data_IF_963937254355
#
_entry.id   IF_963937254355
#
_cell.length_a   1.000
_cell.length_b   1.000
_cell.length_c   1.000
_cell.angle_alpha   90.00
_cell.angle_beta   90.00
_cell.angle_gamma   90.00
#
_symmetry.space_group_name_H-M   'P 1'
#
loop_
_entity.id
_entity.type
_entity.pdbx_description
1 polymer ?
#
# COMPACT_ATOMS: atom_id res chain seq x y z
N UNK A 1 2.26 6.45 -25.34
CA UNK A 1 1.51 5.68 -24.08
C UNK A 1 2.07 5.98 -22.50
N UNK A 2 1.05 6.22 -21.95
CA UNK A 2 1.56 6.13 -20.53
C UNK A 2 2.56 4.83 -20.38
N UNK A 3 3.10 4.77 -19.42
CA UNK A 3 3.82 3.68 -19.09
C UNK A 3 2.85 2.89 -17.70
N UNK A 4 3.28 1.57 -17.85
CA UNK A 4 2.70 0.87 -17.22
C UNK A 4 2.36 1.23 -15.59
N UNK A 5 1.69 1.80 -14.84
CA UNK A 5 1.91 1.81 -13.18
C UNK A 5 2.94 3.23 -12.87
N UNK A 6 2.89 4.36 -14.00
CA UNK A 6 3.70 5.65 -14.03
C UNK A 6 2.83 6.29 -12.65
N UNK A 7 3.82 7.55 -12.54
CA UNK A 7 3.25 7.85 -11.44
C UNK A 7 1.59 8.58 -11.02
N UNK A 8 0.51 8.89 -12.82
CA UNK A 8 -0.81 9.14 -12.92
C UNK A 8 -1.33 7.67 -13.26
N UNK A 9 -0.52 6.84 -12.73
CA UNK A 9 -1.68 4.98 -12.23
C UNK A 9 -2.76 5.43 -11.63
N UNK A 10 -3.94 5.00 -12.63
CA UNK A 10 -5.51 5.19 -12.62
C UNK A 10 -5.52 6.93 -12.17
N UNK A 11 -5.15 7.45 -12.59
CA UNK A 11 -5.76 9.10 -12.78
C UNK A 11 -5.73 9.37 -14.21
N UNK A 12 -7.30 9.48 -14.92
CA UNK A 12 -7.70 9.14 -15.90
C UNK A 12 -7.78 11.44 -16.48
N UNK A 13 -7.50 12.50 -15.40
CA UNK A 13 -7.94 13.92 -15.75
C UNK A 13 -6.64 14.24 -15.15
N UNK A 14 -6.58 15.92 -15.53
CA UNK A 14 -6.11 16.68 -14.77
C UNK A 14 -6.64 17.17 -13.80
N UNK A 15 -7.47 17.07 -13.01
CA UNK A 15 -8.17 16.84 -11.56
C UNK A 15 -7.85 16.16 -10.85
N UNK A 16 -7.63 15.01 -11.58
CA UNK A 16 -7.59 13.68 -10.74
C UNK A 16 -5.99 13.88 -10.05
N UNK A 17 -5.25 14.28 -11.17
CA UNK A 17 -3.56 14.44 -11.16
C UNK A 17 -3.51 15.39 -9.45
N UNK A 18 -4.03 16.35 -10.08
CA UNK A 18 -4.14 17.87 -9.10
C UNK A 18 -4.54 17.18 -7.54
N UNK A 19 -5.55 16.76 -7.42
CA UNK A 19 -6.18 15.96 -6.61
C UNK A 19 -4.91 15.32 -5.25
N UNK A 20 -5.14 13.68 -6.41
CA UNK A 20 -3.75 13.16 -6.21
C UNK A 20 -2.19 13.64 -5.36
N UNK A 21 -1.54 14.54 -6.49
CA UNK A 21 -0.58 15.02 -5.88
C UNK A 21 -0.07 15.93 -4.98
N UNK A 22 -1.07 16.72 -5.56
CA UNK A 22 -0.95 18.31 -4.20
C UNK A 22 -1.31 17.63 -3.02
N UNK A 23 -2.51 17.11 -2.90
CA UNK A 23 -3.89 16.77 -1.65
C UNK A 23 -3.65 15.66 -1.10
N UNK A 24 -3.81 14.48 -1.63
CA UNK A 24 -4.21 13.06 -1.56
C UNK A 24 -2.82 12.34 -0.80
N UNK A 25 -1.83 12.67 -1.85
CA UNK A 25 -0.46 11.83 -1.22
C UNK A 25 0.48 12.19 -0.22
N UNK A 26 -0.04 13.54 0.56
CA UNK A 26 0.65 13.80 1.42
C UNK A 26 -0.43 13.45 2.57
N UNK A 27 -1.28 13.02 2.53
CA UNK A 27 -1.94 12.79 4.01
C UNK A 27 -1.55 11.42 4.33
N UNK A 28 -1.86 11.24 6.09
CA UNK A 28 -1.50 10.04 7.27
C UNK A 28 -2.13 9.23 6.46
N UNK A 29 -2.11 8.17 6.56
CA UNK A 29 -2.52 6.70 6.69
C UNK A 29 -3.43 6.81 8.56
N UNK A 30 -4.70 6.77 7.83
CA UNK A 30 -5.37 6.55 9.32
C UNK A 30 -6.26 5.00 9.06
N UNK A 31 -5.19 3.72 9.47
CA UNK A 31 -5.87 2.05 9.05
C UNK A 31 -6.90 1.80 10.61
N UNK A 32 -7.96 1.94 10.88
CA UNK A 32 -8.58 2.02 11.88
C UNK A 32 -9.11 0.84 11.95
N UNK A 33 -9.43 -0.04 10.90
CA UNK A 33 -9.49 -1.41 10.68
C UNK A 33 -8.45 -2.35 10.25
N UNK A 34 -7.79 -2.93 10.89
CA UNK A 34 -6.89 -4.27 9.97
C UNK A 34 -6.91 -4.99 10.84
N UNK A 35 -6.03 -6.54 10.43
CA UNK A 35 -6.35 -7.69 11.08
C UNK A 35 -4.25 -8.14 11.35
N UNK A 36 -3.36 -6.90 11.10
CA UNK A 36 -1.87 -7.09 11.40
C UNK A 36 -1.90 -7.84 12.75
N UNK A 37 -0.75 -8.56 12.93
CA UNK A 37 -0.74 -8.97 14.81
C UNK A 37 -0.02 -7.97 15.71
N UNK A 38 -0.59 -7.64 16.11
CA UNK A 38 0.04 -6.45 17.40
C UNK A 38 1.39 -7.07 17.99
N UNK A 39 1.71 -8.40 18.14
CA UNK A 39 2.88 -8.82 18.32
C UNK A 39 4.07 -8.49 17.51
N UNK A 40 4.02 -9.31 16.26
CA UNK A 40 4.79 -8.60 14.80
C UNK A 40 4.81 -7.23 15.80
N UNK A 41 4.53 -7.06 15.65
CA UNK A 41 4.43 -4.71 15.54
C UNK A 41 5.47 -4.73 17.06
N UNK A 42 4.89 -5.23 18.02
CA UNK A 42 5.48 -5.11 19.34
C UNK A 42 7.11 -5.38 19.57
N UNK A 43 7.09 -7.10 19.07
CA UNK A 43 8.91 -7.75 18.46
C UNK A 43 9.62 -6.95 17.39
N UNK A 44 8.96 -5.87 16.84
CA UNK A 44 9.50 -5.23 15.28
C UNK A 44 9.82 -6.09 14.66
N UNK A 45 8.84 -7.74 14.30
CA UNK A 45 9.10 -8.34 13.82
C UNK A 45 9.99 -8.23 12.31
N UNK A 46 11.27 -8.88 12.24
CA UNK A 46 12.00 -9.20 11.07
C UNK A 46 11.63 -10.41 10.40
N UNK A 47 11.50 -10.68 8.69
CA UNK A 47 10.90 -11.87 8.29
C UNK A 47 12.34 -12.02 7.50
N UNK A 48 12.52 -13.62 7.18
CA UNK A 48 13.77 -13.86 7.09
C UNK A 48 13.71 -14.43 5.42
N UNK A 49 12.52 -14.24 4.59
CA UNK A 49 12.46 -13.94 3.30
C UNK A 49 11.43 -13.22 2.49
N UNK A 50 11.74 -13.13 1.35
CA UNK A 50 10.20 -12.14 0.85
C UNK A 50 8.84 -13.45 0.82
N UNK A 51 9.20 -14.97 0.90
CA UNK A 51 8.17 -15.42 0.70
C UNK A 51 7.41 -15.81 1.60
N UNK A 52 8.01 -15.40 3.05
CA UNK A 52 6.89 -15.45 4.48
C UNK A 52 6.37 -14.50 4.44
N UNK A 53 6.73 -13.13 4.00
CA UNK A 53 6.25 -11.92 4.18
C UNK A 53 4.89 -11.62 2.87
N UNK A 54 5.18 -12.06 1.67
CA UNK A 54 3.99 -12.16 0.84
C UNK A 54 3.29 -12.94 0.53
N UNK A 55 3.37 -14.33 1.44
CA UNK A 55 2.39 -15.39 1.30
C UNK A 55 1.44 -15.80 2.69
N UNK A 56 2.20 -15.29 3.62
CA UNK A 56 1.78 -15.27 4.39
C UNK A 56 0.24 -15.10 4.93
N UNK A 57 -0.62 -14.14 4.21
CA UNK A 57 -1.70 -14.08 4.28
C UNK A 57 -1.56 -12.80 2.87
N UNK A 58 -3.25 -12.29 2.48
CA UNK A 58 -3.98 -12.47 2.79
C UNK A 58 -4.86 -13.76 2.10
N UNK A 59 -4.60 -14.52 1.59
CA UNK A 59 -5.32 -15.56 0.70
C UNK A 59 -5.36 -15.09 -0.65
N UNK A 60 -5.24 -13.80 -1.03
CA UNK A 60 -5.79 -13.66 -2.55
C UNK A 60 -4.93 -14.05 -3.41
N UNK A 61 -3.73 -14.75 -3.35
CA UNK A 61 -2.77 -15.38 -3.71
C UNK A 61 -3.20 -16.35 -3.84
N UNK A 62 -3.79 -17.36 -3.05
CA UNK A 62 -3.94 -18.55 -2.92
C UNK A 62 -5.62 -19.11 -2.67
#
# INVERSE_FOLDING_TARGET
MKKFMDEDFLLTSKTAEHLYHDYAKKMPILDYHCHLSPREIYEDQKYENLTQLWLAGDHYKW
#
